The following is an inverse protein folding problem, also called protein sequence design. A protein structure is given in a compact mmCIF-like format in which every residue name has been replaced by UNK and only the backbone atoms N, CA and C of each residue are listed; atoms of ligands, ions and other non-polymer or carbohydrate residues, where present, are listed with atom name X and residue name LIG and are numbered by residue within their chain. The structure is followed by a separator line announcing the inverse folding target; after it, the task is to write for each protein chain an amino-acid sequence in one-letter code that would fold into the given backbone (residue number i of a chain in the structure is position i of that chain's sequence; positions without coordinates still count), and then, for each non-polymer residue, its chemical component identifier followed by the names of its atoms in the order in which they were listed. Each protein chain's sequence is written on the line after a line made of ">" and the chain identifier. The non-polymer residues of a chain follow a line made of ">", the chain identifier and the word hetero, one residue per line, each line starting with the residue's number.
data_IF_599180880046
#
_entry.id   IF_599180880046
#
_cell.length_a   1.000
_cell.length_b   1.000
_cell.length_c   1.000
_cell.angle_alpha   90.00
_cell.angle_beta   90.00
_cell.angle_gamma   90.00
#
_symmetry.space_group_name_H-M   'P 1'
#
loop_
_entity.id
_entity.type
_entity.pdbx_description
1 polymer ?
#
# COMPACT_ATOMS: atom_id res chain seq x y z
N UNK A 1 -0.95 18.55 -0.34
CA UNK A 1 -2.07 17.72 1.52
C UNK A 1 -0.72 17.63 2.14
N UNK A 2 -0.36 17.37 3.25
CA UNK A 2 0.79 17.10 3.63
C UNK A 2 0.56 15.75 3.89
N UNK A 3 -0.36 14.87 4.05
CA UNK A 3 -0.92 13.53 4.31
C UNK A 3 -0.09 12.12 3.30
N UNK A 4 -0.61 13.03 1.88
CA UNK A 4 -0.37 12.53 0.46
C UNK A 4 0.43 11.54 -0.15
N UNK A 5 1.83 12.70 0.19
CA UNK A 5 3.28 12.33 -0.47
C UNK A 5 4.00 11.70 1.11
N UNK A 6 3.45 11.70 1.87
CA UNK A 6 3.96 10.76 3.62
C UNK A 6 3.49 9.40 3.23
N UNK A 7 2.43 9.39 3.06
CA UNK A 7 1.71 8.22 2.26
C UNK A 7 2.34 6.86 1.24
N UNK A 8 2.95 8.58 -0.12
CA UNK A 8 3.14 7.64 -0.95
C UNK A 8 4.92 6.93 -0.68
N UNK A 9 5.09 7.96 0.50
CA UNK A 9 6.56 7.29 0.76
C UNK A 9 6.73 6.31 1.68
N UNK A 10 5.50 6.12 2.17
CA UNK A 10 5.71 4.79 2.63
C UNK A 10 5.13 3.54 2.04
N UNK A 11 4.86 3.74 1.32
CA UNK A 11 4.36 2.93 0.05
C UNK A 11 5.24 2.44 -0.03
N UNK A 12 6.24 3.31 -1.29
CA UNK A 12 7.20 3.42 -1.87
C UNK A 12 8.59 2.52 -1.58
N UNK A 13 8.38 2.87 0.00
CA UNK A 13 9.94 2.18 0.48
C UNK A 13 9.38 0.71 0.98
N UNK A 14 7.84 0.60 1.39
CA UNK A 14 7.40 -0.93 1.32
C UNK A 14 7.72 -1.59 -0.05
N UNK A 15 7.35 -1.10 -0.98
CA UNK A 15 7.94 -1.83 -2.59
C UNK A 15 9.83 -1.72 -2.79
N UNK A 16 10.50 -1.11 -2.33
CA UNK A 16 11.74 -0.90 -2.16
C UNK A 16 12.60 -1.87 -1.15
N UNK A 17 11.56 -2.12 0.27
CA UNK A 17 11.71 -3.54 0.86
C UNK A 17 11.58 -4.80 0.68
N UNK A 18 10.58 -4.66 -0.30
CA UNK A 18 10.32 -5.92 -0.94
C UNK A 18 10.95 -6.18 -2.22
N UNK A 19 11.15 -5.57 -2.87
CA UNK A 19 12.48 -5.85 -4.23
C UNK A 19 14.09 -5.82 -3.55
N UNK A 20 14.37 -5.18 -2.58
CA UNK A 20 15.66 -5.93 -1.71
C UNK A 20 15.99 -7.74 -1.51
N UNK A 21 14.17 -8.14 -1.16
CA UNK A 21 13.87 -9.27 -0.66
C UNK A 21 13.97 -10.41 -2.00
N UNK A 22 13.83 -9.85 -3.12
CA UNK A 22 13.20 -10.53 -4.13
C UNK A 22 14.48 -10.51 -5.55
N UNK A 23 14.74 -11.40 -6.21
CA UNK A 23 15.52 -11.17 -7.21
C UNK A 23 15.26 -10.49 -7.95
N UNK A 24 16.27 -10.01 -9.17
CA UNK A 24 16.69 -9.01 -9.67
C UNK A 24 15.22 -9.28 -11.21
N UNK A 25 15.08 -9.99 -11.59
CA UNK A 25 13.64 -10.67 -12.37
C UNK A 25 12.61 -10.66 -11.94
N UNK A 26 12.47 -10.69 -10.21
CA UNK A 26 11.22 -11.06 -10.17
C UNK A 26 10.68 -9.06 -9.13
N UNK A 27 11.55 -8.35 -9.66
CA UNK A 27 11.26 -6.64 -9.22
C UNK A 27 10.21 -6.58 -9.17
N UNK A 28 9.77 -5.17 -8.74
CA UNK A 28 8.34 -4.61 -9.04
C UNK A 28 8.76 -3.51 -8.87
N UNK A 29 8.08 -2.55 -10.36
CA UNK A 29 8.30 -1.07 -10.43
C UNK A 29 8.09 -0.51 -9.37
N UNK A 30 8.97 0.68 -8.53
CA UNK A 30 8.30 1.32 -7.52
C UNK A 30 7.91 2.77 -8.15
N UNK A 31 6.63 2.42 -8.41
CA UNK A 31 6.18 3.86 -9.12
C UNK A 31 4.38 3.93 -8.66
N UNK A 32 3.92 5.50 -8.43
CA UNK A 32 2.99 5.19 -8.10
C UNK A 32 1.58 4.63 -9.08
N UNK A 33 1.95 4.40 -10.05
CA UNK A 33 1.34 3.41 -10.94
C UNK A 33 1.42 2.06 -11.40
N UNK A 34 2.20 1.92 -10.31
CA UNK A 34 2.49 0.05 -9.99
C UNK A 34 0.96 -0.58 -9.12
N UNK A 35 0.81 -1.68 -10.23
CA UNK A 35 -0.22 -2.61 -9.57
C UNK A 35 0.34 -3.54 -8.40
N UNK A 36 -0.56 -3.24 -7.29
CA UNK A 36 -0.31 -4.13 -6.33
C UNK A 36 -1.27 -5.44 -6.48
N UNK A 37 -2.20 -5.65 -6.90
CA UNK A 37 -3.32 -6.79 -6.94
C UNK A 37 -4.11 -6.79 -8.56
N UNK A 38 -4.66 -7.66 -8.69
CA UNK A 38 -5.28 -8.12 -10.20
C UNK A 38 -4.29 -9.27 -11.07
N UNK A 39 -4.77 -9.08 -12.44
CA UNK A 39 -3.96 -10.10 -13.61
C UNK A 39 -2.76 -8.94 -13.88
N UNK A 40 -2.83 -7.93 -13.92
CA UNK A 40 -2.05 -7.01 -14.21
C UNK A 40 -0.75 -6.62 -12.74
N UNK A 41 -0.72 -6.96 -11.89
CA UNK A 41 0.06 -6.86 -10.94
C UNK A 41 1.62 -7.82 -10.91
N UNK A 42 2.68 -7.61 -10.97
CA UNK A 42 3.49 -8.17 -10.68
C UNK A 42 3.71 -9.24 -9.39
N UNK A 43 2.98 -8.51 -8.33
CA UNK A 43 2.92 -9.08 -6.99
C UNK A 43 2.21 -10.24 -6.29
N UNK A 44 2.93 -11.41 -5.92
CA UNK A 44 1.68 -12.36 -5.40
C UNK A 44 0.98 -12.31 -4.40
N UNK A 45 0.11 -12.91 -3.99
CA UNK A 45 -0.77 -12.24 -2.62
C UNK A 45 -0.04 -12.40 -1.28
N UNK A 46 1.14 -13.12 -1.23
CA UNK A 46 1.62 -13.22 0.34
C UNK A 46 2.87 -11.71 -0.12
N UNK A 47 3.35 -11.38 -1.53
CA UNK A 47 4.25 -10.19 -1.29
C UNK A 47 3.60 -9.00 -0.74
N UNK A 48 1.99 -9.18 -1.21
CA UNK A 48 1.21 -8.14 -1.61
C UNK A 48 0.85 -7.73 0.56
N UNK A 49 0.37 -9.00 0.76
CA UNK A 49 0.15 -8.95 2.49
C UNK A 49 1.33 -8.85 2.85
N UNK A 50 2.70 -8.66 2.61
CA UNK A 50 4.05 -7.89 3.27
C UNK A 50 3.90 -6.98 3.02
N UNK A 51 3.70 -5.96 1.87
CA UNK A 51 3.73 -4.76 1.67
C UNK A 51 2.65 -3.92 2.49
N UNK A 52 1.50 -4.41 2.48
CA UNK A 52 0.31 -4.30 3.43
C UNK A 52 0.62 -4.01 4.56
N UNK A 53 1.39 -4.98 5.41
CA UNK A 53 1.89 -4.81 6.38
C UNK A 53 2.74 -3.76 7.39
N UNK A 54 4.28 -4.01 6.41
CA UNK A 54 4.98 -2.58 6.11
C UNK A 54 4.41 -1.11 6.30
N UNK A 55 3.23 -1.17 4.90
CA UNK A 55 2.86 -0.13 4.87
C UNK A 55 1.99 0.14 6.23
N UNK A 56 1.16 -0.37 6.66
CA UNK A 56 0.28 -0.39 7.94
C UNK A 56 1.49 0.08 9.35
N UNK A 57 2.50 -0.67 9.46
CA UNK A 57 3.18 -0.16 10.40
C UNK A 57 4.15 0.92 10.13
N UNK A 58 4.28 1.58 9.19
CA UNK A 58 5.14 2.75 8.43
C UNK A 58 4.21 3.83 9.00
N UNK A 59 2.64 3.87 8.32
CA UNK A 59 1.96 4.65 8.86
C UNK A 59 1.05 4.67 10.44
N UNK A 60 1.46 3.46 10.57
CA UNK A 60 0.53 3.81 12.52
C UNK A 60 2.00 4.61 12.97
N UNK A 61 3.25 3.94 13.02
CA UNK A 61 4.60 4.94 13.13
C UNK A 61 4.44 6.45 13.30
N UNK A 62 3.91 6.91 11.55
CA UNK A 62 4.15 8.38 11.46
C UNK A 62 2.73 8.93 12.08
N UNK A 63 1.58 8.45 12.10
CA UNK A 63 0.30 9.32 12.24
C UNK A 63 0.01 8.78 13.93
N UNK A 64 0.64 7.98 14.45
CA UNK A 64 -0.10 7.40 16.12
C UNK A 64 -1.19 6.67 15.88
N UNK A 65 -1.73 6.08 15.01
CA UNK A 65 -2.97 5.10 14.75
C UNK A 65 -2.58 3.91 14.50
N UNK A 66 -3.23 2.96 14.70
CA UNK A 66 -3.52 1.77 14.06
C UNK A 66 -4.19 1.90 12.30
N UNK A 67 -3.85 1.46 11.59
CA UNK A 67 -4.50 1.52 10.29
C UNK A 67 -4.63 -0.15 9.51
N UNK A 68 -6.49 -0.39 9.20
CA UNK A 68 -6.10 -1.83 8.91
C UNK A 68 -6.24 -1.50 7.27
N UNK A 69 -5.98 -1.73 6.67
CA UNK A 69 -5.71 -1.76 4.91
C UNK A 69 -6.74 -3.28 4.63
N UNK A 70 -6.64 -4.01 5.38
CA UNK A 70 -7.50 -5.77 5.09
C UNK A 70 -7.85 -6.25 5.93
N UNK A 71 -8.78 -4.47 6.33
CA UNK A 71 -10.50 -4.95 6.95
C UNK A 71 -11.61 -5.20 6.14
N UNK A 72 -12.98 -5.61 6.65
CA UNK A 72 -13.59 -5.83 6.05
C UNK A 72 -14.00 -4.98 4.61
N UNK A 73 -14.34 -3.41 5.38
CA UNK A 73 -14.47 -2.67 4.35
C UNK A 73 -13.48 -1.92 2.92
N UNK A 74 -12.37 -2.89 2.59
CA UNK A 74 -11.94 -2.43 1.99
C UNK A 74 -12.33 -3.84 0.85
N UNK A 75 -12.62 -4.87 1.53
CA UNK A 75 -12.81 -6.02 0.48
C UNK A 75 -14.24 -6.10 0.09
N UNK A 76 -15.35 -5.24 0.69
CA UNK A 76 -16.37 -4.71 0.33
C UNK A 76 -16.77 -3.82 -0.69
N UNK A 77 -15.31 -3.01 -1.17
CA UNK A 77 -15.33 -1.78 -2.15
C UNK A 77 -15.63 -2.52 -3.43
N UNK A 78 -15.90 -1.60 -4.55
CA UNK A 78 -16.47 -2.01 -5.63
C UNK A 78 -15.06 -1.60 -6.49
N UNK A 79 -13.93 -0.73 -6.19
CA UNK A 79 -13.02 -1.11 -6.41
C UNK A 79 -11.87 -1.17 -5.14
N UNK A 80 -11.30 -2.28 -5.54
CA UNK A 80 -9.91 -2.50 -4.67
C UNK A 80 -8.83 -1.83 -4.56
N UNK A 81 -8.82 -1.08 -3.00
CA UNK A 81 -7.86 -0.24 -3.08
C UNK A 81 -5.93 -0.56 -2.92
N UNK A 82 -6.00 -2.19 -3.27
CA UNK A 82 -4.70 -2.70 -3.97
C UNK A 82 -4.68 -2.68 -5.35
N UNK A 83 -5.38 -2.08 -6.05
CA UNK A 83 -5.40 -1.79 -7.38
C UNK A 83 -3.66 -1.73 -8.14
N UNK A 84 -4.20 -0.33 -7.57
CA UNK A 84 -2.36 0.12 -7.83
C UNK A 84 -2.05 1.17 -6.26
N UNK A 85 -0.54 1.10 -6.34
CA UNK A 85 -0.07 2.47 -5.70
C UNK A 85 -1.16 3.56 -5.14
N UNK A 86 -1.35 4.72 -6.12
CA UNK A 86 -2.25 5.82 -6.23
C UNK A 86 -3.18 5.49 -5.93
N UNK A 87 -4.32 4.06 -5.90
CA UNK A 87 -5.17 3.89 -5.27
C UNK A 87 -5.66 3.90 -3.57
N UNK A 88 -4.09 3.14 -3.10
CA UNK A 88 -3.73 2.65 -1.86
C UNK A 88 -3.59 4.28 -0.92
N UNK A 89 -2.73 5.09 -1.48
CA UNK A 89 -2.32 6.34 -1.36
C UNK A 89 -4.20 6.87 -0.74
N UNK A 90 -4.78 7.20 -1.80
CA UNK A 90 -5.85 8.12 -2.16
C UNK A 90 -6.48 7.20 -0.92
N UNK A 91 -6.99 5.54 -0.88
CA UNK A 91 -7.93 5.74 0.19
C UNK A 91 -7.54 5.66 1.60
N UNK A 92 -5.79 5.46 1.93
CA UNK A 92 -5.31 6.35 3.34
C UNK A 92 -5.49 7.16 3.18
N UNK A 93 -5.28 8.38 2.19
CA UNK A 93 -5.68 9.72 2.44
C UNK A 93 -7.47 10.19 2.76
N UNK A 94 -8.69 9.01 2.41
CA UNK A 94 -9.48 8.99 2.82
C UNK A 94 -9.70 8.65 4.41
N UNK A 95 -8.66 7.36 4.90
CA UNK A 95 -9.13 6.68 6.05
C UNK A 95 -8.62 7.78 7.44
N UNK A 96 -7.57 8.47 6.55
CA UNK A 96 -7.08 9.89 7.69
C UNK A 96 -8.20 10.98 7.88
N UNK A 97 -8.59 11.29 7.05
CA UNK A 97 -9.40 12.00 6.74
C UNK A 97 -10.68 12.06 7.53
N UNK A 98 -11.52 10.90 7.79
CA UNK A 98 -11.89 10.52 8.53
C UNK A 98 -11.56 10.28 9.97
N UNK A 99 -12.71 11.24 10.84
CA UNK A 99 -12.20 10.91 12.45
C UNK A 99 -12.32 9.40 12.67
N UNK A 100 -11.81 9.22 13.82
CA UNK A 100 -12.20 8.13 14.99
C UNK A 100 -12.99 8.07 15.71
#
# INVERSE_FOLDING_TARGET
>A
MAGEDEVLAIVLRALENLNEELEADQQVPVAATTALFGADAELDSLALVSVIVDVEAGLAERFGRPFSLMDDQAMEREVSPFTSVQALVDYIGELLAKPA
#
